data_IF_862964121584
#
_entry.id   IF_862964121584
#
_cell.length_a   1.000
_cell.length_b   1.000
_cell.length_c   1.000
_cell.angle_alpha   90.00
_cell.angle_beta   90.00
_cell.angle_gamma   90.00
#
_symmetry.space_group_name_H-M   'P 1'
#
loop_
_entity.id
_entity.type
_entity.pdbx_description
1 polymer ?
#
# COMPACT_ATOMS: atom_id res chain seq x y z
N UNK A 1 6.00 -21.13 -0.90
CA UNK A 1 5.12 -20.28 -2.10
C UNK A 1 5.68 -19.99 -2.83
N UNK A 2 5.89 -19.64 -4.47
CA UNK A 2 6.38 -18.75 -4.88
C UNK A 2 5.73 -17.74 -4.69
N UNK A 3 6.10 -16.25 -5.17
CA UNK A 3 5.83 -15.25 -5.65
C UNK A 3 4.65 -15.04 -5.90
N UNK A 4 4.14 -15.61 -7.20
CA UNK A 4 3.15 -15.89 -8.41
C UNK A 4 2.13 -16.51 -7.26
N UNK A 5 2.71 -17.81 -7.09
CA UNK A 5 1.17 -18.34 -5.96
C UNK A 5 0.48 -17.95 -4.92
N UNK A 6 1.63 -16.94 -4.14
CA UNK A 6 1.09 -16.43 -3.22
C UNK A 6 0.25 -15.26 -3.75
N UNK A 7 0.38 -14.55 -4.99
CA UNK A 7 -0.81 -13.45 -5.09
C UNK A 7 -2.09 -14.31 -5.84
N UNK A 8 -2.19 -15.38 -6.31
CA UNK A 8 -3.06 -16.01 -6.92
C UNK A 8 -3.93 -16.53 -5.54
N UNK A 9 -3.47 -16.81 -4.42
CA UNK A 9 -3.86 -16.95 -3.25
C UNK A 9 -4.47 -16.43 -2.65
N UNK A 10 -3.65 -14.87 -2.29
CA UNK A 10 -4.32 -13.81 -1.90
C UNK A 10 -5.48 -13.40 -3.12
N UNK A 11 -5.53 -13.44 -3.67
CA UNK A 11 -7.06 -13.21 -4.90
C UNK A 11 -8.30 -13.66 -4.74
N UNK A 12 -7.48 -15.23 -4.63
CA UNK A 12 -9.16 -15.96 -3.87
C UNK A 12 -9.68 -15.50 -2.42
N UNK A 13 -9.11 -15.01 -2.07
CA UNK A 13 -9.04 -14.63 -0.35
C UNK A 13 -8.88 -15.60 0.78
N UNK A 14 -7.90 -16.40 -0.01
CA UNK A 14 -6.86 -17.53 1.18
C UNK A 14 -6.00 -16.28 2.21
N UNK A 15 -6.98 -16.53 3.82
CA UNK A 15 -6.29 -15.17 4.52
C UNK A 15 -5.13 -16.05 5.53
N UNK A 16 -4.75 -17.39 5.20
CA UNK A 16 -3.50 -17.81 5.11
C UNK A 16 -2.47 -17.01 4.48
N UNK A 17 -2.64 -16.92 3.04
CA UNK A 17 -2.12 -15.97 2.39
C UNK A 17 -1.50 -14.90 2.47
N UNK A 18 -2.77 -13.91 2.69
CA UNK A 18 -2.86 -12.72 2.99
C UNK A 18 -1.85 -12.47 4.03
N UNK A 19 -2.09 -13.35 4.73
CA UNK A 19 -1.00 -13.00 6.30
C UNK A 19 0.34 -13.13 5.56
N UNK A 20 0.69 -14.50 5.08
CA UNK A 20 1.91 -14.85 4.58
C UNK A 20 2.16 -13.26 3.77
N UNK A 21 1.74 -12.46 2.80
CA UNK A 21 1.74 -11.26 2.39
C UNK A 21 2.11 -10.59 2.97
N UNK A 22 1.49 -10.11 4.32
CA UNK A 22 1.74 -8.69 4.80
C UNK A 22 3.29 -9.26 5.87
N UNK A 23 3.00 -10.66 6.20
CA UNK A 23 4.73 -10.70 6.92
C UNK A 23 5.68 -10.41 6.20
N UNK A 24 5.56 -11.18 4.61
CA UNK A 24 6.90 -10.87 4.17
C UNK A 24 7.25 -9.55 3.32
N UNK A 25 6.22 -8.81 3.27
CA UNK A 25 6.24 -7.56 2.08
C UNK A 25 6.10 -6.37 3.66
N UNK A 26 5.33 -6.23 4.63
CA UNK A 26 4.79 -5.15 5.48
C UNK A 26 6.00 -4.18 5.62
N UNK A 27 7.43 -4.92 6.55
CA UNK A 27 8.42 -3.97 6.86
C UNK A 27 8.69 -2.59 5.70
N UNK A 28 9.08 -3.66 4.46
CA UNK A 28 9.34 -2.91 3.42
C UNK A 28 8.35 -1.98 3.30
N UNK A 29 7.08 -2.27 2.88
CA UNK A 29 6.08 -1.65 2.16
C UNK A 29 5.71 -0.17 4.02
N UNK A 30 5.99 -0.25 4.88
CA UNK A 30 6.30 0.60 6.27
C UNK A 30 7.30 1.15 5.76
N UNK A 31 8.26 0.43 5.25
CA UNK A 31 9.65 1.61 5.50
C UNK A 31 9.42 2.97 4.02
N UNK A 32 8.58 2.16 2.57
CA UNK A 32 7.83 2.81 2.26
C UNK A 32 7.32 4.30 2.54
N UNK A 33 6.28 3.93 3.63
CA UNK A 33 5.40 4.76 3.41
C UNK A 33 5.78 5.59 4.39
N UNK A 34 7.18 5.62 5.69
CA UNK A 34 7.82 6.72 6.33
C UNK A 34 8.30 7.60 5.44
N UNK A 35 8.85 7.34 3.97
CA UNK A 35 9.81 8.04 2.97
C UNK A 35 8.56 8.85 2.79
N UNK A 36 6.88 9.48 2.69
CA UNK A 36 6.13 10.21 2.30
C UNK A 36 5.38 10.46 3.42
N UNK A 37 5.16 10.41 4.73
CA UNK A 37 4.23 10.43 5.75
C UNK A 37 4.67 11.58 6.41
N UNK A 38 3.95 12.57 6.98
CA UNK A 38 3.96 13.32 7.68
C UNK A 38 4.62 12.87 9.29
N UNK A 39 4.44 11.54 9.78
CA UNK A 39 4.96 11.46 10.86
C UNK A 39 4.72 9.92 11.65
N UNK A 40 5.37 9.05 12.27
CA UNK A 40 4.91 7.68 12.23
C UNK A 40 3.64 7.30 12.25
N UNK A 41 2.73 7.72 12.76
CA UNK A 41 1.38 7.48 13.03
C UNK A 41 0.83 7.38 11.50
N UNK A 42 0.75 8.69 11.20
CA UNK A 42 0.80 8.60 9.68
C UNK A 42 1.50 7.61 8.72
N UNK A 43 2.34 7.70 8.68
CA UNK A 43 2.93 5.98 8.16
C UNK A 43 1.84 4.75 8.44
N UNK A 44 1.98 5.04 9.34
CA UNK A 44 1.07 3.37 9.96
C UNK A 44 -0.05 3.23 9.41
N UNK A 45 -1.06 4.23 9.02
CA UNK A 45 -2.13 4.21 8.62
C UNK A 45 -1.80 4.02 7.47
N UNK A 46 -1.54 4.63 6.67
CA UNK A 46 -0.51 4.48 4.60
C UNK A 46 -0.60 3.39 4.72
N UNK A 47 0.26 2.42 5.70
CA UNK A 47 0.57 1.32 5.08
C UNK A 47 -0.93 0.58 5.41
N UNK A 48 -1.67 0.29 6.23
CA UNK A 48 -2.83 -0.24 6.73
C UNK A 48 -3.65 -0.04 5.93
N UNK A 49 -4.04 1.20 4.86
CA UNK A 49 -4.73 1.30 3.79
C UNK A 49 -4.03 0.86 2.54
N UNK A 50 -2.79 1.06 2.42
CA UNK A 50 -2.33 0.25 1.74
C UNK A 50 -2.36 -1.40 1.13
N UNK A 51 -2.40 -2.08 2.18
CA UNK A 51 -2.50 -3.20 2.31
C UNK A 51 -4.27 -3.55 2.04
N UNK A 52 -4.85 -2.53 2.76
CA UNK A 52 -6.54 -2.95 2.19
C UNK A 52 -6.94 -2.58 0.50
N UNK A 53 -6.18 -2.00 0.32
CA UNK A 53 -6.25 -1.66 -1.48
C UNK A 53 -5.92 -2.72 -2.36
N UNK A 54 -4.24 -3.16 -1.75
CA UNK A 54 -3.76 -4.05 -2.60
C UNK A 54 -4.34 -5.68 -1.87
N UNK A 55 -4.99 -5.77 -1.05
CA UNK A 55 -5.99 -6.99 -0.87
C UNK A 55 -7.31 -7.03 -2.10
N UNK A 56 -8.17 -6.07 -1.98
CA UNK A 56 -8.97 -5.57 -2.87
C UNK A 56 -9.03 -5.59 -4.13
N UNK A 57 -7.73 -5.27 -4.85
CA UNK A 57 -7.41 -4.98 -6.22
C UNK A 57 -6.11 -6.48 -6.84
N UNK A 58 -5.41 -7.20 -5.88
CA UNK A 58 -4.68 -8.50 -6.06
C UNK A 58 -5.28 -9.32 -7.44
N UNK A 59 -6.37 -9.62 -6.85
CA UNK A 59 -6.82 -10.02 -8.36
C UNK A 59 -6.21 -9.68 -10.10
N UNK A 60 -6.23 -8.37 -10.44
CA UNK A 60 -5.84 -7.64 -11.14
C UNK A 60 -4.50 -7.78 -11.61
N UNK A 61 -3.47 -7.92 -10.36
CA UNK A 61 -2.13 -8.21 -10.53
C UNK A 61 -1.53 -9.30 -11.67
N UNK A 62 -0.60 -9.17 -11.90
CA UNK A 62 0.04 -9.61 -13.45
C UNK A 62 1.42 -9.93 -13.07
N UNK A 63 1.73 -11.43 -12.86
CA UNK A 63 3.27 -11.59 -12.89
C UNK A 63 3.67 -11.51 -13.55
N UNK A 64 4.72 -10.67 -13.65
CA UNK A 64 5.79 -10.82 -14.88
C UNK A 64 7.53 -11.64 -14.82
N UNK A 65 7.81 -11.31 -13.57
CA UNK A 65 9.44 -11.69 -13.14
C UNK A 65 9.36 -11.45 -12.03
N UNK A 66 9.99 -12.00 -11.08
CA UNK A 66 10.44 -11.71 -9.83
C UNK A 66 10.66 -10.43 -9.54
N UNK A 67 10.21 -9.92 -8.19
CA UNK A 67 10.04 -8.89 -7.71
C UNK A 67 8.69 -7.90 -8.18
N UNK A 68 8.51 -7.93 -9.26
CA UNK A 68 7.15 -7.64 -10.11
C UNK A 68 5.93 -7.27 -9.09
N UNK A 69 5.64 -8.54 -7.67
CA UNK A 69 5.06 -8.34 -7.02
C UNK A 69 5.11 -7.53 -5.66
N UNK A 70 6.22 -7.14 -5.78
CA UNK A 70 6.75 -5.88 -4.47
C UNK A 70 6.83 -4.36 -5.57
N UNK A 71 7.00 -4.38 -6.90
CA UNK A 71 6.85 -3.14 -7.45
C UNK A 71 5.38 -2.82 -7.67
N UNK A 72 4.83 -3.34 -7.70
CA UNK A 72 3.22 -3.40 -8.38
C UNK A 72 2.28 -2.76 -6.79
N UNK A 73 2.50 -3.71 -5.51
CA UNK A 73 2.10 -2.92 -4.20
C UNK A 73 2.88 -1.57 -4.34
N UNK A 74 3.98 -1.58 -4.23
CA UNK A 74 4.50 -0.21 -4.20
C UNK A 74 4.25 0.64 -4.96
N UNK A 75 3.65 0.73 -6.19
CA UNK A 75 2.99 1.76 -6.73
C UNK A 75 1.81 1.96 -6.27
N UNK A 76 0.92 1.27 -5.85
CA UNK A 76 -0.26 1.37 -5.11
C UNK A 76 -0.19 2.03 -4.04
N UNK A 77 0.93 2.44 -2.74
CA UNK A 77 1.37 2.49 -1.84
C UNK A 77 1.88 4.18 -2.30
N UNK A 78 2.92 4.24 -2.99
CA UNK A 78 3.29 5.65 -3.26
C UNK A 78 2.23 6.67 -3.82
N UNK A 79 1.19 5.59 -4.74
CA UNK A 79 -0.34 6.58 -5.26
C UNK A 79 -0.84 7.29 -4.16
N UNK A 80 -1.15 6.55 -3.08
CA UNK A 80 -1.79 6.66 -1.73
C UNK A 80 -1.27 7.58 -1.07
N UNK A 81 0.08 7.49 -1.02
CA UNK A 81 1.04 8.34 -0.51
C UNK A 81 0.91 10.06 -0.44
N UNK A 82 0.69 10.25 -2.56
CA UNK A 82 0.47 11.30 -3.22
C UNK A 82 -0.83 11.95 -2.81
N UNK A 83 -1.98 11.18 -2.67
CA UNK A 83 -3.14 11.59 -2.85
C UNK A 83 -3.35 12.21 -1.12
N UNK A 84 -3.19 11.23 -0.08
CA UNK A 84 -3.17 12.04 1.09
C UNK A 84 -2.12 13.34 1.04
N UNK A 85 -1.16 13.27 0.34
CA UNK A 85 -0.07 15.04 0.73
C UNK A 85 -1.10 15.94 0.01
N UNK A 86 -1.77 15.45 -1.17
CA UNK A 86 -2.59 16.76 -2.00
C UNK A 86 -4.03 16.51 -1.23
N UNK A 87 -4.68 15.79 0.13
CA UNK A 87 -5.79 16.13 0.59
C UNK A 87 -5.09 17.17 1.51
N UNK A 88 -4.28 17.03 2.48
CA UNK A 88 -3.51 17.48 3.19
C UNK A 88 -3.53 19.37 2.74
N UNK A 89 -2.64 19.21 1.43
CA UNK A 89 -2.40 20.26 1.37
C UNK A 89 -3.87 21.33 0.80
N UNK A 90 -5.07 20.71 0.71
CA UNK A 90 -6.08 21.40 0.34
C UNK A 90 -6.94 21.55 1.68
N UNK A 91 -6.90 20.73 2.17
CA UNK A 91 -7.37 21.33 3.58
C UNK A 91 -7.02 22.48 4.37
N UNK A 92 -5.36 22.48 4.06
CA UNK A 92 -4.44 23.81 4.44
C UNK A 92 -4.64 24.74 3.75
N UNK A 93 -5.34 24.87 2.54
CA UNK A 93 -5.48 25.65 1.59
C UNK A 93 -6.60 26.80 2.37
N UNK A 94 -7.82 25.41 2.54
CA UNK A 94 -9.10 26.16 2.84
C UNK A 94 -9.17 26.51 4.35
N UNK A 95 -8.42 26.13 5.06
CA UNK A 95 -7.94 26.60 6.14
C UNK A 95 -7.69 27.81 6.77
N UNK A 96 -6.58 28.49 5.51
CA UNK A 96 -6.80 29.68 5.38
C UNK A 96 -7.37 30.59 4.85
N UNK A 97 -8.32 30.07 3.93
CA UNK A 97 -9.46 31.20 3.44
C UNK A 97 -10.47 31.37 4.03
N UNK A 98 -10.82 30.89 5.45
CA UNK A 98 -11.79 31.03 6.08
C UNK A 98 -11.56 32.06 6.52
N UNK A 99 -10.58 33.18 6.60
CA UNK A 99 -11.06 34.16 7.15
C UNK A 99 -11.81 35.14 6.38
#
# INVERSE_FOLDING_TARGET
>A
MTEQELAISCARGDRTAQRELYDQYGSRILALCRRYAADPADAEDLMQDSFIKIFRVIGRFKWTRPGSLYSWMARITINMAFDSAKRRRSLARQLVDVD
#
